data_IF_495767260441
#
_entry.id   IF_495767260441
#
_cell.length_a   1.000
_cell.length_b   1.000
_cell.length_c   1.000
_cell.angle_alpha   90.00
_cell.angle_beta   90.00
_cell.angle_gamma   90.00
#
_symmetry.space_group_name_H-M   'P 1'
#
loop_
_entity.id
_entity.type
_entity.pdbx_description
1 polymer ?
#
# COMPACT_ATOMS: atom_id res chain seq x y z
N UNK A 1 -28.99 77.80 -50.47
CA UNK A 1 -29.88 77.78 -49.38
C UNK A 1 -29.26 78.19 -48.20
N UNK A 2 -29.77 79.41 -47.37
CA UNK A 2 -29.29 79.73 -46.07
C UNK A 2 -30.15 78.87 -45.32
N UNK A 3 -29.47 78.16 -44.46
CA UNK A 3 -29.74 76.82 -43.16
C UNK A 3 -29.94 78.26 -42.16
N UNK A 4 -31.66 77.91 -41.99
CA UNK A 4 -31.82 78.34 -40.64
C UNK A 4 -30.84 78.40 -39.82
N UNK A 5 -30.36 79.67 -38.75
CA UNK A 5 -29.16 79.63 -37.53
C UNK A 5 -29.73 79.28 -36.50
N UNK A 6 -31.54 78.38 -36.23
CA UNK A 6 -31.83 77.85 -35.01
C UNK A 6 -31.77 75.96 -35.77
N UNK A 7 -31.82 75.98 -36.22
CA UNK A 7 -31.35 74.24 -37.04
C UNK A 7 -29.87 74.12 -36.80
N UNK A 8 -29.19 75.08 -36.69
CA UNK A 8 -27.40 74.97 -36.96
C UNK A 8 -27.10 74.56 -35.21
N UNK A 9 -27.87 75.92 -34.49
CA UNK A 9 -27.56 75.68 -33.10
C UNK A 9 -27.90 74.18 -32.22
N UNK A 10 -29.14 74.02 -33.15
CA UNK A 10 -29.40 72.67 -32.69
C UNK A 10 -29.19 71.42 -33.20
N UNK A 11 -28.79 71.23 -34.25
CA UNK A 11 -27.47 70.38 -34.83
C UNK A 11 -25.92 70.09 -34.37
N UNK A 12 -25.71 71.07 -34.03
CA UNK A 12 -24.40 71.27 -33.37
C UNK A 12 -24.84 70.71 -31.64
N UNK A 13 -25.54 70.91 -31.28
CA UNK A 13 -25.44 70.81 -29.72
C UNK A 13 -26.01 69.28 -29.89
N UNK A 14 -26.96 68.77 -30.45
CA UNK A 14 -26.97 67.33 -30.96
C UNK A 14 -25.66 66.58 -31.43
N UNK A 15 -24.98 66.59 -32.12
CA UNK A 15 -23.67 66.44 -32.44
C UNK A 15 -22.76 66.44 -31.39
N UNK A 16 -22.58 67.59 -30.71
CA UNK A 16 -21.97 67.44 -29.42
C UNK A 16 -22.39 66.53 -28.37
N UNK A 17 -23.50 66.15 -28.06
CA UNK A 17 -24.41 65.52 -26.96
C UNK A 17 -23.67 64.24 -27.77
N UNK A 18 -23.97 63.53 -28.75
CA UNK A 18 -24.01 62.26 -29.66
C UNK A 18 -22.09 62.18 -28.83
N UNK A 19 -21.21 63.22 -29.12
CA UNK A 19 -19.53 63.33 -29.15
C UNK A 19 -19.47 62.46 -27.59
N UNK A 20 -20.11 63.24 -26.55
CA UNK A 20 -19.59 63.45 -25.19
C UNK A 20 -20.09 61.87 -24.87
N UNK A 21 -21.42 61.54 -25.30
CA UNK A 21 -22.13 59.77 -25.06
C UNK A 21 -20.64 59.09 -25.50
N UNK A 22 -20.42 59.16 -26.41
CA UNK A 22 -19.56 58.51 -27.47
C UNK A 22 -18.10 57.87 -26.44
N UNK A 23 -17.60 59.41 -25.96
CA UNK A 23 -16.38 59.62 -25.23
C UNK A 23 -16.90 58.87 -23.47
N UNK A 24 -18.11 58.83 -23.02
CA UNK A 24 -18.21 58.12 -21.87
C UNK A 24 -18.45 56.96 -22.22
N UNK A 25 -19.37 56.65 -23.43
CA UNK A 25 -19.04 55.24 -23.90
C UNK A 25 -17.87 54.30 -23.59
N UNK A 26 -16.56 55.04 -24.44
CA UNK A 26 -15.48 54.39 -24.71
C UNK A 26 -14.87 54.44 -23.44
N UNK A 27 -14.62 55.28 -22.04
CA UNK A 27 -14.25 55.48 -20.84
C UNK A 27 -14.74 53.59 -19.97
N UNK A 28 -15.94 53.59 -20.27
CA UNK A 28 -16.26 53.02 -20.18
C UNK A 28 -16.26 51.04 -20.52
N UNK A 29 -15.99 51.05 -21.64
CA UNK A 29 -15.69 49.98 -22.36
C UNK A 29 -13.93 49.56 -21.70
N UNK A 30 -13.14 50.55 -21.76
CA UNK A 30 -11.60 50.70 -21.43
C UNK A 30 -11.46 50.23 -19.88
N UNK A 31 -12.68 50.51 -19.37
CA UNK A 31 -12.74 50.87 -17.55
C UNK A 31 -13.19 48.96 -17.76
N UNK A 32 -13.96 48.27 -18.28
CA UNK A 32 -15.04 47.19 -18.62
C UNK A 32 -13.59 46.50 -19.31
N UNK A 33 -13.04 46.56 -19.70
CA UNK A 33 -11.83 45.88 -20.65
C UNK A 33 -10.64 45.75 -19.67
N UNK A 34 -10.68 46.72 -18.65
CA UNK A 34 -8.98 46.53 -17.66
C UNK A 34 -9.57 45.65 -16.29
N UNK A 35 -11.32 45.84 -16.15
CA UNK A 35 -11.34 44.73 -14.84
C UNK A 35 -11.53 43.35 -15.75
N UNK A 36 -11.93 42.79 -16.97
CA UNK A 36 -11.94 41.86 -17.35
C UNK A 36 -10.39 41.61 -17.58
N UNK A 37 -9.43 42.50 -17.85
CA UNK A 37 -8.02 41.93 -18.04
C UNK A 37 -7.55 41.16 -16.67
N UNK A 38 -7.86 42.47 -15.74
CA UNK A 38 -7.07 42.00 -14.09
C UNK A 38 -8.28 40.52 -13.35
N UNK A 39 -9.41 40.02 -13.84
CA UNK A 39 -10.03 38.87 -13.53
C UNK A 39 -9.33 37.83 -13.97
N UNK A 40 -9.05 37.96 -15.42
CA UNK A 40 -7.98 36.95 -16.06
C UNK A 40 -6.99 36.57 -15.60
N UNK A 41 -6.50 37.86 -15.38
CA UNK A 41 -5.11 37.53 -14.67
C UNK A 41 -4.92 36.76 -13.37
N UNK A 42 -5.93 37.21 -12.82
CA UNK A 42 -6.40 36.61 -11.33
C UNK A 42 -7.05 35.18 -11.78
N UNK A 43 -7.31 34.51 -12.52
CA UNK A 43 -7.69 33.25 -12.78
C UNK A 43 -6.70 32.25 -12.89
N UNK A 44 -5.53 32.84 -13.96
CA UNK A 44 -4.19 32.71 -14.69
C UNK A 44 -2.86 32.78 -13.61
N UNK A 45 -3.50 33.19 -12.66
CA UNK A 45 -2.26 33.40 -11.46
C UNK A 45 -2.22 31.80 -11.03
N UNK A 46 -1.05 31.51 -11.87
CA UNK A 46 -0.78 29.93 -11.47
C UNK A 46 -0.25 29.70 -10.13
N UNK A 47 -1.08 28.96 -8.87
CA UNK A 47 -0.71 28.81 -7.49
C UNK A 47 0.44 27.93 -7.74
N UNK A 48 2.14 28.45 -7.96
CA UNK A 48 3.05 27.59 -7.97
C UNK A 48 3.39 27.38 -6.56
N UNK A 49 3.67 26.16 -6.40
CA UNK A 49 4.17 25.90 -5.25
C UNK A 49 6.14 25.18 -5.15
N UNK A 50 6.77 25.33 -4.37
CA UNK A 50 7.89 24.96 -3.61
C UNK A 50 7.74 23.03 -3.39
N UNK A 51 8.32 22.45 -4.12
CA UNK A 51 8.11 20.96 -4.02
C UNK A 51 9.48 20.46 -4.10
N UNK A 52 9.93 19.30 -3.92
CA UNK A 52 11.13 18.68 -3.25
C UNK A 52 10.81 17.29 -4.72
N UNK A 53 11.72 17.43 -5.12
CA UNK A 53 12.10 16.25 -6.63
C UNK A 53 13.40 15.75 -6.62
N UNK A 54 13.45 14.84 -7.24
CA UNK A 54 15.19 14.02 -7.57
C UNK A 54 15.90 14.82 -8.49
N UNK A 55 16.80 15.15 -7.77
CA UNK A 55 17.67 15.68 -8.51
C UNK A 55 19.12 14.21 -10.04
N UNK A 56 18.76 13.26 -9.31
CA UNK A 56 19.58 12.35 -10.10
C UNK A 56 18.42 11.23 -10.50
N UNK A 57 18.60 10.12 -11.38
CA UNK A 57 17.94 8.30 -11.13
C UNK A 57 18.49 7.97 -9.97
N UNK A 58 17.18 7.22 -9.61
CA UNK A 58 17.01 6.01 -8.21
C UNK A 58 16.43 5.37 -8.80
N UNK A 59 17.21 4.01 -8.17
CA UNK A 59 16.84 2.51 -8.96
C UNK A 59 15.70 1.92 -7.58
N UNK A 60 14.66 1.14 -7.89
CA UNK A 60 14.47 0.50 -6.72
C UNK A 60 15.21 -0.25 -5.68
N UNK A 61 14.55 -0.07 -4.69
CA UNK A 61 15.83 -0.73 -3.72
C UNK A 61 16.89 -0.05 -3.08
N UNK A 62 16.63 1.49 -3.99
CA UNK A 62 17.92 2.25 -3.41
C UNK A 62 17.46 3.44 -2.36
N UNK A 63 18.26 3.63 -1.16
CA UNK A 63 18.33 4.02 -0.37
C UNK A 63 18.09 5.93 -0.78
N UNK A 64 16.74 6.48 -0.49
CA UNK A 64 16.72 8.34 -0.56
C UNK A 64 17.49 9.07 0.05
N UNK A 65 18.49 9.87 0.17
CA UNK A 65 18.52 10.66 1.25
C UNK A 65 18.23 12.25 1.19
N UNK A 66 18.03 12.98 2.00
CA UNK A 66 18.30 14.40 1.40
C UNK A 66 19.18 15.02 0.46
N UNK A 67 19.98 14.55 0.63
CA UNK A 67 21.11 15.01 -0.63
C UNK A 67 20.41 14.82 -2.17
N UNK A 68 19.94 14.08 -2.09
CA UNK A 68 19.29 13.36 -3.23
C UNK A 68 17.88 14.42 -3.96
N UNK A 69 17.65 15.38 -3.05
CA UNK A 69 16.44 16.55 -3.10
C UNK A 69 16.94 17.45 -3.82
N UNK A 70 16.37 18.18 -4.39
CA UNK A 70 15.99 19.56 -4.75
C UNK A 70 14.92 20.29 -4.86
N UNK A 71 14.83 21.45 -4.57
CA UNK A 71 13.57 21.94 -4.80
C UNK A 71 13.00 22.71 -6.06
N UNK A 72 12.23 22.91 -6.40
CA UNK A 72 11.55 23.26 -7.29
C UNK A 72 10.10 23.95 -7.37
N UNK A 73 9.73 24.96 -8.30
CA UNK A 73 8.64 25.65 -8.65
C UNK A 73 7.81 25.10 -9.29
N UNK A 74 6.79 24.11 -8.97
CA UNK A 74 5.33 23.09 -9.50
C UNK A 74 4.36 23.57 -9.65
N UNK A 75 3.75 24.23 -10.43
CA UNK A 75 2.13 24.14 -10.56
C UNK A 75 1.03 23.12 -9.01
N UNK A 76 0.61 23.90 -8.47
CA UNK A 76 -0.19 23.37 -7.68
C UNK A 76 -0.91 21.98 -8.11
N UNK A 77 -1.34 21.97 -9.27
CA UNK A 77 -2.53 21.09 -9.69
C UNK A 77 -2.07 20.16 -10.17
N UNK A 78 -0.70 20.16 -10.65
CA UNK A 78 0.62 18.88 -11.33
C UNK A 78 0.93 17.84 -10.35
N UNK A 79 1.01 18.27 -8.60
CA UNK A 79 1.69 17.94 -7.66
C UNK A 79 0.68 16.94 -7.14
N UNK A 80 0.72 15.75 -7.01
CA UNK A 80 0.07 14.54 -6.66
C UNK A 80 -0.43 14.81 -5.23
N UNK A 81 -1.80 14.49 -4.88
CA UNK A 81 -1.65 14.68 -3.33
C UNK A 81 -0.79 13.86 -2.38
N UNK A 82 -0.56 12.74 -2.78
CA UNK A 82 0.05 11.68 -2.16
C UNK A 82 1.95 12.43 -2.26
N UNK A 83 2.40 13.50 -2.72
CA UNK A 83 3.87 14.03 -2.53
C UNK A 83 4.20 14.08 -1.19
N UNK A 84 5.17 14.06 -1.30
CA UNK A 84 6.42 14.29 -0.10
C UNK A 84 6.88 15.95 -0.38
N UNK A 85 5.80 17.03 0.14
CA UNK A 85 6.38 17.74 -0.20
C UNK A 85 7.43 18.66 0.02
N UNK A 86 8.02 17.91 0.76
CA UNK A 86 9.46 18.92 1.45
C UNK A 86 10.48 17.56 2.77
N UNK A 87 11.61 18.15 2.71
CA UNK A 87 12.78 16.82 3.38
C UNK A 87 12.39 17.19 4.93
N UNK A 88 11.43 17.99 5.25
CA UNK A 88 10.78 17.59 6.82
C UNK A 88 9.56 16.48 6.95
N UNK A 89 8.97 16.37 5.86
CA UNK A 89 7.96 15.49 5.56
C UNK A 89 8.70 14.32 5.04
N UNK A 90 9.58 13.95 4.45
CA UNK A 90 10.45 12.94 4.38
C UNK A 90 11.19 12.84 5.87
N UNK A 91 11.53 13.36 6.53
CA UNK A 91 12.13 13.18 7.87
C UNK A 91 11.47 12.54 8.77
N UNK A 92 9.77 12.92 8.77
CA UNK A 92 9.22 12.54 9.41
C UNK A 92 8.75 10.98 9.18
N UNK A 93 8.31 10.33 7.81
CA UNK A 93 8.92 9.60 7.30
C UNK A 93 9.15 8.37 7.76
N UNK A 94 10.38 9.10 8.00
CA UNK A 94 11.63 8.15 8.57
C UNK A 94 11.49 7.79 10.00
N UNK A 95 10.44 8.65 10.36
CA UNK A 95 10.20 8.29 12.47
C UNK A 95 9.45 6.86 12.35
N UNK A 96 10.14 6.41 13.45
CA UNK A 96 9.16 5.17 14.22
C UNK A 96 10.00 5.00 15.98
N UNK A 97 8.96 4.75 16.67
CA UNK A 97 10.21 4.40 18.40
C UNK A 97 10.69 3.25 18.32
N UNK A 98 11.75 2.92 19.04
CA UNK A 98 12.77 1.66 19.11
C UNK A 98 11.55 0.56 19.52
N UNK A 99 10.51 0.04 19.27
CA UNK A 99 9.77 -1.19 19.20
C UNK A 99 9.06 -1.13 17.95
N UNK A 100 9.20 -0.37 16.63
CA UNK A 100 8.84 -0.27 15.41
C UNK A 100 7.61 0.30 15.15
N UNK A 101 7.23 1.26 16.16
CA UNK A 101 5.74 1.50 15.86
C UNK A 101 6.15 2.87 14.90
N UNK A 102 5.05 3.08 14.38
CA UNK A 102 5.27 3.89 13.11
C UNK A 102 4.66 5.17 13.71
N UNK A 103 5.19 6.38 13.37
CA UNK A 103 5.31 7.92 13.26
C UNK A 103 4.41 8.60 12.51
N UNK A 104 3.12 9.27 12.38
CA UNK A 104 2.22 9.91 11.50
C UNK A 104 2.41 11.46 11.57
N UNK A 105 2.56 11.88 10.29
CA UNK A 105 1.98 13.61 10.75
C UNK A 105 1.05 13.83 10.16
N UNK A 106 0.25 14.58 10.68
CA UNK A 106 -1.06 15.11 10.07
C UNK A 106 -0.74 16.77 10.66
N UNK A 107 -1.31 17.55 9.71
CA UNK A 107 -1.44 19.03 9.76
C UNK A 107 -2.38 19.41 10.31
N UNK A 108 -2.40 20.29 11.24
CA UNK A 108 -3.39 20.61 12.52
C UNK A 108 -2.95 22.33 12.59
N UNK A 109 -4.31 22.98 12.10
CA UNK A 109 -4.39 24.43 12.70
C UNK A 109 -3.08 24.93 11.70
N UNK A 110 -2.49 24.56 10.84
CA UNK A 110 -1.08 25.18 9.82
C UNK A 110 0.45 24.75 10.67
N UNK A 111 0.08 23.84 12.01
CA UNK A 111 0.96 23.46 12.14
C UNK A 111 1.46 21.32 11.84
N UNK A 112 2.59 21.35 11.61
CA UNK A 112 2.76 19.71 11.93
C UNK A 112 2.59 19.12 13.06
N UNK A 113 1.99 18.03 12.77
CA UNK A 113 1.61 17.26 14.70
C UNK A 113 1.99 15.58 14.28
N UNK A 114 2.97 14.95 15.12
CA UNK A 114 3.08 13.98 14.85
C UNK A 114 2.26 13.00 15.80
N UNK A 115 2.18 12.43 15.47
CA UNK A 115 1.10 11.11 15.99
C UNK A 115 2.23 9.55 15.87
N UNK A 116 2.14 9.05 16.85
CA UNK A 116 2.61 7.44 17.47
C UNK A 116 1.36 6.40 17.20
N UNK A 117 1.15 5.57 16.35
CA UNK A 117 0.37 4.54 15.95
C UNK A 117 0.81 3.62 17.31
N UNK A 118 0.37 3.33 18.04
CA UNK A 118 0.52 2.31 18.90
C UNK A 118 -0.61 1.37 19.38
N UNK A 119 -0.94 -0.24 19.08
CA UNK A 119 -1.85 -0.58 19.17
C UNK A 119 -3.64 -0.02 18.07
N UNK A 120 -3.02 -0.15 17.21
CA UNK A 120 -4.06 0.92 16.30
C UNK A 120 -4.94 2.24 16.57
N UNK A 121 -4.28 3.07 17.87
CA UNK A 121 -5.12 4.20 18.17
C UNK A 121 -3.50 4.97 18.24
N UNK A 122 -3.63 6.16 17.15
CA UNK A 122 -2.98 7.13 16.96
C UNK A 122 -2.95 8.08 18.69
N UNK A 123 -1.34 8.24 18.86
CA UNK A 123 -1.40 8.81 20.53
C UNK A 123 -0.53 9.80 19.83
N UNK A 124 -1.26 11.16 19.78
CA UNK A 124 -0.65 12.47 19.32
C UNK A 124 1.00 13.02 20.70
N UNK A 125 1.90 12.78 19.80
CA UNK A 125 3.31 13.10 20.59
C UNK A 125 3.54 14.26 20.54
N UNK A 126 3.85 14.65 22.10
CA UNK A 126 4.24 16.02 22.60
C UNK A 126 5.45 15.78 22.90
N UNK A 127 6.21 16.69 22.95
CA UNK A 127 7.38 17.54 22.95
C UNK A 127 7.44 18.53 24.46
N UNK A 128 8.40 17.94 25.12
CA UNK A 128 8.67 18.61 26.56
C UNK A 128 9.76 19.81 26.49
N UNK A 129 10.31 20.86 27.25
CA UNK A 129 11.14 21.96 27.10
C UNK A 129 12.65 20.83 27.42
N UNK A 130 13.08 19.87 27.50
CA UNK A 130 13.91 19.08 27.38
C UNK A 130 14.22 18.38 25.80
N UNK A 131 12.84 18.97 25.33
CA UNK A 131 13.13 18.15 23.34
C UNK A 131 12.80 17.01 23.40
N UNK A 132 12.12 16.21 24.25
CA UNK A 132 11.39 14.74 25.04
C UNK A 132 10.63 14.35 24.21
N UNK A 133 9.89 13.14 23.36
CA UNK A 133 8.91 13.26 23.07
C UNK A 133 8.10 12.31 24.22
N UNK A 134 6.80 12.21 24.69
CA UNK A 134 5.94 11.62 25.15
C UNK A 134 4.37 12.04 24.83
N UNK A 135 3.69 10.39 25.02
CA UNK A 135 2.60 10.26 25.04
C UNK A 135 1.55 10.85 26.32
N UNK A 136 0.57 11.31 25.86
CA UNK A 136 -0.56 11.47 27.25
C UNK A 136 -1.28 10.04 27.33
N UNK A 137 -1.37 9.24 28.46
CA UNK A 137 -2.29 8.53 28.85
C UNK A 137 -2.39 8.34 30.08
N UNK A 138 -3.59 8.25 30.36
CA UNK A 138 -4.44 8.39 31.98
C UNK A 138 -3.79 9.17 32.74
N UNK A 139 -3.60 10.50 32.07
CA UNK A 139 -2.83 11.89 33.00
C UNK A 139 -1.35 11.70 33.27
N UNK A 140 -1.04 10.66 32.48
CA UNK A 140 0.36 9.95 33.19
C UNK A 140 1.15 10.83 31.20
N UNK A 141 2.75 11.14 31.60
CA UNK A 141 3.30 11.38 30.29
C UNK A 141 4.03 9.84 30.60
N UNK A 142 3.62 9.20 29.14
CA UNK A 142 4.77 8.19 28.45
C UNK A 142 5.74 8.59 27.49
N UNK A 143 6.99 8.60 27.96
CA UNK A 143 8.26 9.34 27.02
C UNK A 143 8.41 8.16 26.13
N UNK A 144 8.83 8.37 24.76
CA UNK A 144 8.86 8.05 23.58
C UNK A 144 10.19 8.03 23.11
N UNK A 145 11.10 7.02 22.66
CA UNK A 145 12.33 7.67 21.83
C UNK A 145 11.98 7.19 20.78
N UNK A 146 12.12 8.10 19.42
CA UNK A 146 11.98 7.99 18.56
C UNK A 146 13.66 7.83 17.75
N UNK A 147 13.80 6.66 16.55
CA UNK A 147 14.99 6.61 15.47
C UNK A 147 14.20 7.06 14.29
N UNK A 148 15.33 7.06 13.60
CA UNK A 148 14.91 6.83 11.92
C UNK A 148 16.01 5.56 11.51
N UNK A 149 14.49 5.81 10.33
CA UNK A 149 14.94 4.53 9.16
C UNK A 149 15.13 4.84 8.03
N UNK A 150 16.26 4.24 6.99
CA UNK A 150 16.62 4.22 5.48
C UNK A 150 14.99 4.54 5.05
N UNK A 151 14.90 5.97 3.85
CA UNK A 151 13.81 5.92 3.30
C UNK A 151 13.93 4.62 1.85
N UNK A 152 13.76 3.69 1.23
CA UNK A 152 14.08 3.37 0.09
C UNK A 152 12.90 3.07 -1.01
N UNK A 153 13.34 3.82 -2.17
CA UNK A 153 12.25 3.54 -3.68
C UNK A 153 11.78 2.16 -3.62
N UNK A 154 10.80 2.23 -3.60
CA UNK A 154 9.84 1.01 -4.16
C UNK A 154 10.33 0.63 -5.41
N UNK A 155 9.98 1.55 -6.18
CA UNK A 155 10.35 1.43 -7.70
C UNK A 155 11.21 2.31 -8.53
N UNK A 156 11.55 2.07 -9.33
CA UNK A 156 13.30 3.10 -10.03
C UNK A 156 12.45 4.29 -10.60
N UNK A 157 12.75 5.40 -9.96
CA UNK A 157 12.46 7.19 -10.14
C UNK A 157 13.36 7.45 -11.11
N UNK A 158 13.04 8.70 -11.99
CA UNK A 158 14.03 9.12 -12.89
C UNK A 158 14.20 11.10 -12.19
N UNK A 159 15.27 11.40 -12.49
CA UNK A 159 15.35 12.52 -12.49
C UNK A 159 14.37 13.63 -12.51
N UNK A 160 14.20 14.54 -11.63
CA UNK A 160 12.74 15.17 -11.38
C UNK A 160 11.64 14.61 -11.33
N UNK A 161 11.45 13.41 -11.16
CA UNK A 161 10.48 13.17 -10.26
C UNK A 161 9.85 13.30 -9.06
N UNK A 162 8.83 13.29 -8.75
CA UNK A 162 7.98 14.14 -7.77
C UNK A 162 8.62 12.55 -6.56
N UNK A 163 8.74 12.85 -5.14
CA UNK A 163 8.44 11.68 -4.23
C UNK A 163 7.01 12.06 -3.89
N UNK A 164 6.28 10.10 -3.89
CA UNK A 164 5.04 10.04 -3.30
C UNK A 164 4.99 9.07 -2.10
N UNK A 165 4.74 8.85 -1.03
CA UNK A 165 4.09 7.80 -0.57
C UNK A 165 3.98 6.67 -1.02
N UNK A 166 3.35 6.06 -1.78
CA UNK A 166 3.21 5.09 -3.05
C UNK A 166 4.62 4.69 -3.00
N UNK A 167 5.93 5.68 -3.28
CA UNK A 167 6.97 4.94 -4.24
C UNK A 167 7.99 5.08 -3.45
N UNK A 168 7.81 5.23 -2.22
CA UNK A 168 8.54 4.82 -1.27
C UNK A 168 8.52 3.93 -0.09
N UNK A 169 9.32 3.54 0.77
CA UNK A 169 9.14 2.51 1.65
C UNK A 169 10.06 3.07 2.95
N UNK A 170 9.85 3.12 4.09
CA UNK A 170 10.32 2.74 5.25
C UNK A 170 11.64 1.13 5.22
N UNK A 171 12.86 1.79 5.19
CA UNK A 171 13.52 0.46 4.72
C UNK A 171 13.58 -0.53 5.91
N UNK A 172 12.67 -0.75 6.60
CA UNK A 172 12.13 -2.08 7.82
C UNK A 172 11.11 -2.55 7.23
N UNK A 173 10.32 -1.11 6.18
CA UNK A 173 8.78 -2.02 6.10
C UNK A 173 8.66 -1.84 4.14
N UNK A 174 10.36 -2.60 4.26
CA UNK A 174 10.51 -3.29 2.46
C UNK A 174 9.51 -4.62 2.74
N UNK A 175 8.93 -4.58 2.06
CA UNK A 175 8.76 -6.36 1.49
C UNK A 175 10.16 -6.29 0.81
N UNK A 176 10.71 -7.08 1.77
CA UNK A 176 12.32 -7.57 1.08
C UNK A 176 12.13 -8.18 -0.07
N UNK A 177 13.24 -8.32 -0.48
CA UNK A 177 13.58 -8.53 -2.46
C UNK A 177 13.58 -10.06 -2.46
N UNK A 178 12.99 -11.03 -0.97
CA UNK A 178 13.37 -12.23 -0.47
C UNK A 178 11.26 -12.56 -0.23
N UNK A 179 10.19 -11.45 -0.48
CA UNK A 179 8.80 -11.60 -0.18
C UNK A 179 8.23 -12.16 -1.57
N UNK A 180 7.48 -13.55 -1.83
CA UNK A 180 6.58 -13.73 -2.71
C UNK A 180 5.44 -13.99 -2.47
N UNK A 181 4.10 -13.57 -3.47
CA UNK A 181 3.30 -14.37 -3.17
C UNK A 181 2.99 -15.78 -3.44
N UNK A 182 2.22 -16.27 -2.64
CA UNK A 182 2.06 -18.02 -2.60
C UNK A 182 0.72 -17.88 -2.64
N UNK A 183 0.31 -19.57 -3.53
CA UNK A 183 -0.69 -19.60 -3.76
C UNK A 183 -1.14 -21.33 -2.76
N UNK A 184 -1.78 -21.12 -1.97
CA UNK A 184 -2.20 -22.43 -0.83
C UNK A 184 -3.40 -23.26 -1.16
N UNK A 185 -3.86 -24.12 -1.13
CA UNK A 185 -5.23 -24.88 -1.38
C UNK A 185 -5.20 -26.04 -0.62
N UNK A 186 -4.14 -26.39 0.46
CA UNK A 186 -3.78 -27.38 1.29
C UNK A 186 -3.93 -26.81 2.80
N UNK A 187 -4.31 -25.71 3.00
CA UNK A 187 -4.53 -25.44 4.32
C UNK A 187 -5.91 -25.35 4.64
N UNK A 188 -6.64 -25.67 5.85
CA UNK A 188 -7.91 -25.51 5.86
C UNK A 188 -8.15 -24.34 6.38
N UNK A 189 -9.32 -23.66 5.60
CA UNK A 189 -9.42 -22.35 5.92
C UNK A 189 -10.99 -22.53 7.05
N UNK A 190 -10.83 -20.87 7.66
CA UNK A 190 -11.84 -21.06 8.51
C UNK A 190 -13.12 -20.61 7.67
N UNK A 191 -14.21 -20.89 7.96
CA UNK A 191 -15.65 -20.87 7.13
C UNK A 191 -15.85 -19.22 7.32
N UNK A 192 -15.18 -18.04 7.58
CA UNK A 192 -15.53 -16.66 7.59
C UNK A 192 -14.43 -16.13 7.62
N UNK A 193 -13.35 -16.86 6.62
CA UNK A 193 -12.33 -15.65 6.19
C UNK A 193 -12.89 -14.96 5.25
N UNK A 194 -12.11 -13.71 5.13
CA UNK A 194 -12.12 -12.71 4.03
C UNK A 194 -10.41 -12.06 3.73
N UNK A 195 -10.78 -11.91 2.14
CA UNK A 195 -9.93 -10.98 1.91
C UNK A 195 -9.54 -9.52 2.98
N UNK A 196 -8.00 -9.72 3.34
CA UNK A 196 -7.82 -8.73 4.30
C UNK A 196 -7.51 -9.37 5.17
N UNK A 197 -8.33 -10.30 6.05
CA UNK A 197 -8.04 -10.70 6.92
C UNK A 197 -6.10 -11.25 7.42
N UNK A 198 -5.74 -11.17 8.44
CA UNK A 198 -4.46 -11.59 9.00
C UNK A 198 -4.83 -13.44 9.74
N UNK A 199 -3.57 -14.08 9.31
CA UNK A 199 -4.07 -15.66 10.20
C UNK A 199 -2.55 -15.42 10.45
N UNK A 200 -2.55 -16.52 11.27
CA UNK A 200 -1.40 -17.57 11.85
C UNK A 200 -1.87 -18.97 10.71
N UNK A 201 -0.44 -19.51 10.40
CA UNK A 201 -1.05 -20.76 9.82
C UNK A 201 -0.60 -22.11 10.64
N UNK A 202 -1.07 -22.84 10.88
CA UNK A 202 -0.84 -23.79 11.94
C UNK A 202 -0.82 -25.41 11.74
N UNK A 203 0.38 -26.39 11.79
CA UNK A 203 0.68 -27.77 11.61
C UNK A 203 -0.19 -28.11 13.27
N UNK A 204 -1.54 -28.90 13.24
CA UNK A 204 -2.00 -29.72 13.99
C UNK A 204 -1.78 -31.20 13.89
N UNK A 205 -0.68 -32.22 14.91
CA UNK A 205 -0.84 -33.46 15.05
C UNK A 205 -2.04 -34.06 15.70
N UNK A 206 -1.91 -35.32 15.24
CA UNK A 206 -3.30 -36.23 15.69
C UNK A 206 -2.73 -36.59 17.45
N UNK A 207 -1.62 -36.18 18.22
CA UNK A 207 -1.75 -36.19 19.36
C UNK A 207 -1.79 -34.70 20.09
N UNK A 208 -2.95 -33.83 19.55
CA UNK A 208 -3.28 -32.69 20.15
C UNK A 208 -2.01 -31.64 19.65
N UNK A 209 -0.65 -31.94 19.85
CA UNK A 209 0.41 -31.03 19.81
C UNK A 209 0.36 -29.88 18.13
N UNK A 210 0.28 -28.55 18.77
CA UNK A 210 -0.12 -27.60 17.82
C UNK A 210 1.11 -26.51 17.37
N UNK A 211 1.55 -26.74 16.54
CA UNK A 211 2.89 -25.63 16.15
C UNK A 211 2.68 -24.58 14.95
N UNK A 212 2.87 -23.61 15.53
CA UNK A 212 2.67 -21.58 14.52
C UNK A 212 3.89 -22.33 13.59
N UNK A 213 3.39 -22.39 12.29
CA UNK A 213 4.29 -22.39 11.01
C UNK A 213 4.82 -21.20 10.75
N UNK A 214 3.80 -20.34 10.22
CA UNK A 214 3.99 -18.71 9.48
C UNK A 214 2.76 -18.16 10.60
N UNK A 215 2.78 -16.64 11.18
CA UNK A 215 2.19 -15.97 11.82
C UNK A 215 2.09 -14.52 11.23
N UNK A 216 0.78 -14.20 11.51
CA UNK A 216 0.67 -12.60 11.35
C UNK A 216 0.54 -12.44 9.38
N UNK A 217 0.16 -13.44 8.69
CA UNK A 217 0.11 -13.11 7.71
C UNK A 217 -1.45 -12.37 6.63
N UNK A 218 -1.29 -11.77 6.13
CA UNK A 218 -2.40 -10.73 5.18
C UNK A 218 -2.57 -11.99 4.33
N UNK A 219 -3.85 -12.61 4.06
CA UNK A 219 -4.69 -13.09 2.99
C UNK A 219 -5.58 -12.47 2.29
N UNK A 220 -5.68 -12.95 0.80
CA UNK A 220 -6.04 -12.52 -0.20
C UNK A 220 -6.66 -13.72 -1.01
N UNK A 221 -8.26 -14.17 -1.27
CA UNK A 221 -8.93 -14.82 -1.37
C UNK A 221 -9.65 -14.88 -2.53
N UNK A 222 -9.04 -15.76 -3.50
CA UNK A 222 -8.88 -15.15 -5.26
C UNK A 222 -10.75 -15.43 -5.23
N UNK A 223 -10.92 -14.60 -5.92
CA UNK A 223 -12.36 -14.70 -7.11
C UNK A 223 -12.83 -15.28 -7.94
N UNK A 224 -13.72 -16.52 -7.99
CA UNK A 224 -14.10 -17.12 -9.92
C UNK A 224 -15.45 -16.70 -9.47
N UNK A 225 -15.70 -15.83 -10.64
CA UNK A 225 -17.20 -15.92 -11.30
C UNK A 225 -18.29 -15.08 -9.90
N UNK A 226 -17.34 -13.99 -9.23
CA UNK A 226 -17.43 -13.20 -8.54
C UNK A 226 -18.02 -13.75 -6.88
N UNK A 227 -17.70 -15.16 -6.57
CA UNK A 227 -17.70 -15.85 -5.44
C UNK A 227 -16.27 -16.19 -4.80
N UNK A 228 -16.13 -15.88 -3.66
CA UNK A 228 -14.91 -16.08 -2.80
C UNK A 228 -14.28 -18.09 -3.06
N UNK A 229 -13.58 -17.96 -3.62
CA UNK A 229 -13.16 -19.65 -3.41
C UNK A 229 -12.97 -19.92 -1.56
N UNK A 230 -13.72 -20.99 -1.61
CA UNK A 230 -13.33 -21.59 -0.50
C UNK A 230 -12.12 -22.51 0.13
N UNK A 231 -11.29 -22.47 -0.42
CA UNK A 231 -10.05 -23.69 -0.72
C UNK A 231 -9.16 -23.16 -0.60
N UNK A 232 -8.66 -22.12 -1.52
CA UNK A 232 -7.80 -21.53 -2.12
C UNK A 232 -7.28 -20.25 -1.37
N UNK A 233 -6.42 -20.04 -1.13
CA UNK A 233 -5.74 -18.46 -0.44
C UNK A 233 -4.19 -17.94 -0.89
N UNK A 234 -4.50 -16.89 -0.83
CA UNK A 234 -2.85 -16.29 -0.91
C UNK A 234 -2.65 -15.86 0.03
N UNK A 235 -1.16 -15.51 0.09
CA UNK A 235 -0.45 -14.78 1.24
C UNK A 235 1.14 -14.67 0.70
N UNK A 236 1.45 -13.46 1.15
CA UNK A 236 3.08 -13.20 0.92
C UNK A 236 3.71 -13.41 2.20
N UNK A 237 5.31 -14.13 1.88
CA UNK A 237 5.59 -15.09 2.55
C UNK A 237 6.75 -14.82 2.06
N UNK A 238 7.81 -14.60 3.23
CA UNK A 238 9.62 -14.82 2.62
C UNK A 238 10.37 -15.96 2.32
N UNK A 239 11.37 -15.67 1.86
CA UNK A 239 11.63 -16.88 1.40
C UNK A 239 11.65 -18.67 2.31
N UNK A 240 12.31 -17.92 3.51
CA UNK A 240 12.75 -18.89 4.34
C UNK A 240 11.01 -19.34 5.33
N UNK A 241 9.84 -18.75 5.18
CA UNK A 241 8.29 -19.15 5.61
C UNK A 241 8.00 -19.81 4.35
N UNK A 242 8.38 -19.98 3.00
CA UNK A 242 8.45 -20.94 2.20
C UNK A 242 8.71 -22.13 2.44
N UNK A 243 9.94 -21.98 2.55
CA UNK A 243 10.42 -23.38 3.17
C UNK A 243 10.22 -23.79 3.70
N UNK A 244 9.54 -23.02 4.98
CA UNK A 244 9.21 -23.23 6.45
C UNK A 244 7.61 -24.28 6.27
N UNK A 245 6.81 -23.70 5.50
CA UNK A 245 5.39 -24.21 5.06
C UNK A 245 5.91 -25.24 3.75
N UNK A 246 6.51 -25.18 3.40
CA UNK A 246 6.70 -26.46 2.14
C UNK A 246 7.25 -27.99 3.28
N UNK A 247 8.22 -27.55 4.26
CA UNK A 247 8.30 -28.77 5.60
C UNK A 247 7.31 -29.40 6.07
N UNK A 248 6.32 -28.02 6.37
CA UNK A 248 5.04 -28.56 7.33
C UNK A 248 4.18 -29.10 6.39
N UNK A 249 4.12 -28.89 4.63
CA UNK A 249 3.28 -29.49 4.23
C UNK A 249 3.40 -30.67 4.23
N UNK A 250 4.78 -31.61 4.16
CA UNK A 250 5.28 -32.39 3.90
C UNK A 250 4.66 -33.21 5.14
N UNK A 251 5.28 -32.78 6.33
CA UNK A 251 5.84 -33.22 7.24
C UNK A 251 3.80 -33.46 7.91
N UNK A 252 2.74 -32.59 7.62
CA UNK A 252 1.34 -32.85 7.34
C UNK A 252 0.80 -34.00 6.84
N UNK A 253 1.13 -34.06 5.24
CA UNK A 253 0.73 -35.24 4.28
C UNK A 253 1.43 -36.71 5.21
N UNK A 254 2.65 -36.72 5.65
CA UNK A 254 2.95 -38.07 5.80
C UNK A 254 2.42 -38.34 7.34
N UNK A 255 1.78 -37.91 8.56
CA UNK A 255 1.37 -37.88 9.51
C UNK A 255 0.04 -38.00 9.72
N UNK A 256 -0.52 -39.19 9.12
CA UNK A 256 -2.33 -39.58 8.82
C UNK A 256 -2.75 -38.65 10.29
N UNK A 257 -4.14 -37.89 9.66
CA UNK A 257 -4.79 -37.13 10.92
C UNK A 257 -4.49 -35.85 11.52
N UNK A 258 -2.94 -35.67 10.64
CA UNK A 258 -2.99 -34.01 10.67
C UNK A 258 -3.04 -33.20 9.72
N UNK A 259 -3.05 -32.16 10.02
CA UNK A 259 -3.76 -30.99 8.95
C UNK A 259 -3.12 -29.74 8.78
N UNK A 260 -2.70 -28.73 8.01
CA UNK A 260 -2.72 -27.44 7.95
C UNK A 260 -3.53 -26.40 8.39
N UNK A 261 -3.91 -25.85 9.02
CA UNK A 261 -5.53 -24.82 9.36
C UNK A 261 -4.55 -23.44 9.39
N UNK A 262 -5.54 -22.67 9.14
CA UNK A 262 -5.64 -20.84 9.08
C UNK A 262 -6.04 -20.70 9.93
N UNK A 263 -5.63 -19.77 11.13
CA UNK A 263 -6.38 -19.55 12.63
C UNK A 263 -6.17 -17.46 12.25
N UNK A 264 -7.40 -17.27 12.28
CA UNK A 264 -7.91 -15.35 12.12
C UNK A 264 -7.79 -15.07 13.10
N UNK A 265 -6.95 -13.79 13.18
CA UNK A 265 -6.47 -12.85 14.25
C UNK A 265 -7.90 -11.81 14.48
N UNK A 266 -8.25 -12.35 15.85
CA UNK A 266 -9.77 -11.20 16.59
C UNK A 266 -9.67 -9.89 15.92
N UNK A 267 -7.99 -9.29 16.05
CA UNK A 267 -8.42 -8.16 16.15
C UNK A 267 -6.49 -7.47 15.53
N UNK A 268 -6.54 -7.95 14.11
CA UNK A 268 -4.61 -7.98 14.07
C UNK A 268 -4.60 -6.32 14.01
N UNK A 269 -5.13 -5.25 14.08
CA UNK A 269 -4.64 -4.46 14.48
C UNK A 269 -3.81 -3.87 15.79
N UNK A 270 -4.20 -4.82 17.03
CA UNK A 270 -3.71 -4.72 18.54
C UNK A 270 -3.01 -5.99 18.50
N UNK A 271 -2.96 -7.04 17.58
CA UNK A 271 -2.39 -8.47 18.29
C UNK A 271 -1.11 -8.20 17.73
N UNK A 272 -0.07 -8.41 18.79
CA UNK A 272 1.46 -8.82 18.15
C UNK A 272 1.15 -10.24 17.31
N UNK A 273 2.14 -10.41 16.37
CA UNK A 273 2.75 -11.50 15.51
C UNK A 273 2.74 -12.41 16.18
N UNK A 274 2.32 -13.69 16.62
CA UNK A 274 2.49 -14.73 17.28
C UNK A 274 4.01 -15.21 17.32
N UNK A 275 5.03 -15.89 17.82
CA UNK A 275 6.21 -16.50 17.71
C UNK A 275 5.88 -17.67 17.14
N UNK A 276 6.21 -18.10 15.76
CA UNK A 276 6.43 -19.21 15.00
C UNK A 276 7.25 -20.47 16.15
N UNK A 277 6.37 -21.75 16.32
CA UNK A 277 6.96 -22.65 17.13
C UNK A 277 7.35 -23.96 16.46
N UNK A 278 7.21 -23.64 15.13
CA UNK A 278 7.16 -25.45 14.22
C UNK A 278 8.99 -25.28 14.18
N UNK A 279 9.09 -26.36 13.75
CA UNK A 279 10.63 -26.77 13.11
C UNK A 279 10.91 -27.46 12.15
N UNK A 280 11.46 -26.43 11.21
CA UNK A 280 11.58 -27.54 9.92
C UNK A 280 12.51 -29.22 10.11
N UNK A 281 12.75 -29.11 8.89
CA UNK A 281 13.97 -30.76 8.64
C UNK A 281 15.19 -30.45 9.03
N UNK A 282 15.60 -31.34 8.53
CA UNK A 282 17.83 -30.69 8.67
C UNK A 282 17.70 -30.67 7.28
N UNK A 283 17.07 -31.36 6.46
CA UNK A 283 17.75 -31.05 4.87
C UNK A 283 17.03 -29.67 4.41
N UNK A 284 15.67 -28.99 4.99
CA UNK A 284 15.38 -27.96 4.78
C UNK A 284 15.72 -26.81 5.93
N UNK A 285 16.37 -26.98 6.83
CA UNK A 285 17.19 -26.10 7.73
C UNK A 285 18.74 -26.07 6.98
N UNK A 286 19.18 -26.81 5.98
CA UNK A 286 20.53 -26.38 5.30
C UNK A 286 20.30 -26.18 4.12
N UNK A 287 18.90 -26.32 3.47
CA UNK A 287 18.62 -25.31 2.39
C UNK A 287 18.59 -23.43 2.83
N UNK A 288 17.74 -23.76 3.52
CA UNK A 288 17.52 -22.19 4.40
C UNK A 288 19.20 -21.62 4.66
N UNK A 289 20.25 -22.17 4.95
CA UNK A 289 21.45 -21.92 5.43
C UNK A 289 22.17 -21.90 3.91
N UNK A 290 21.26 -22.43 3.16
CA UNK A 290 22.51 -22.42 1.94
C UNK A 290 21.92 -21.26 0.99
N UNK A 291 20.63 -20.88 1.28
CA UNK A 291 20.31 -19.99 0.49
C UNK A 291 20.58 -18.68 0.12
N UNK A 292 21.30 -17.88 -0.94
CA UNK A 292 21.48 -16.23 -0.70
C UNK A 292 19.97 -15.72 -0.83
N UNK A 293 18.76 -16.07 -1.08
CA UNK A 293 17.65 -14.78 -0.73
C UNK A 293 17.51 -14.93 0.58
N UNK A 294 17.92 -15.67 1.16
CA UNK A 294 17.55 -15.72 2.45
C UNK A 294 17.92 -14.76 3.68
N UNK A 295 17.53 -13.59 3.99
CA UNK A 295 18.46 -12.77 5.31
C UNK A 295 18.91 -13.43 6.06
N UNK A 296 20.49 -12.54 6.68
CA UNK A 296 21.73 -13.36 7.18
C UNK A 296 20.83 -13.54 9.10
N UNK A 297 20.09 -12.33 9.22
CA UNK A 297 19.13 -12.05 10.44
C UNK A 297 18.19 -13.52 10.40
N UNK A 298 17.59 -13.62 9.72
CA UNK A 298 16.31 -15.12 9.51
C UNK A 298 17.00 -15.88 9.62
N UNK A 299 18.43 -16.66 9.01
CA UNK A 299 19.29 -17.79 9.32
C UNK A 299 19.99 -18.24 11.23
N UNK A 300 20.39 -16.78 11.46
CA UNK A 300 19.99 -17.48 12.63
C UNK A 300 19.65 -17.51 13.34
N UNK A 301 18.33 -16.64 13.40
CA UNK A 301 16.79 -16.58 14.07
C UNK A 301 16.66 -18.16 13.76
N UNK A 302 16.49 -18.70 12.61
CA UNK A 302 15.80 -20.28 13.00
C UNK A 302 16.36 -20.85 13.26
N UNK A 303 18.20 -20.62 12.95
CA UNK A 303 19.21 -21.51 14.25
C UNK A 303 18.90 -21.77 15.19
N UNK A 304 18.42 -20.63 15.94
CA UNK A 304 18.11 -20.43 17.37
C UNK A 304 16.72 -21.12 17.87
N UNK A 305 15.78 -20.87 17.08
CA UNK A 305 14.62 -22.19 16.85
C UNK A 305 14.50 -23.25 16.88
N UNK A 306 15.87 -24.00 16.52
CA UNK A 306 16.03 -25.11 16.08
C UNK A 306 15.88 -25.74 17.32
N UNK A 307 14.17 -26.37 17.93
CA UNK A 307 14.38 -26.96 19.21
C UNK A 307 14.24 -28.40 18.65
N UNK A 308 15.27 -29.24 19.25
CA UNK A 308 15.83 -31.00 18.76
C UNK A 308 14.41 -31.36 19.33
N UNK A 309 13.70 -31.32 20.33
CA UNK A 309 13.02 -31.98 21.05
C UNK A 309 11.57 -31.99 20.49
N UNK A 310 11.11 -30.87 20.00
CA UNK A 310 10.10 -30.35 19.21
C UNK A 310 9.71 -31.00 17.83
N UNK A 311 11.18 -31.05 17.25
CA UNK A 311 11.74 -31.76 16.05
C UNK A 311 11.09 -33.35 16.03
N UNK A 312 12.05 -33.87 17.02
CA UNK A 312 11.69 -35.10 17.76
C UNK A 312 10.80 -35.58 17.88
N UNK A 313 9.82 -35.07 18.39
CA UNK A 313 8.35 -35.58 18.47
C UNK A 313 7.66 -35.59 17.10
N UNK A 314 7.81 -34.69 15.72
CA UNK A 314 7.50 -34.69 14.20
C UNK A 314 7.68 -35.84 14.19
N UNK A 315 9.09 -35.98 14.00
CA UNK A 315 9.66 -37.69 13.43
C UNK A 315 9.24 -38.40 14.04
N UNK A 316 9.22 -38.59 15.22
CA UNK A 316 8.33 -39.43 15.90
C UNK A 316 7.13 -39.83 15.43
N UNK A 317 6.40 -38.83 15.51
CA UNK A 317 5.03 -39.22 14.22
C UNK A 317 4.73 -40.01 13.24
N UNK A 318 5.99 -38.90 12.57
CA UNK A 318 6.42 -39.64 11.05
C UNK A 318 6.72 -40.53 10.91
N UNK A 319 7.33 -41.30 11.69
CA UNK A 319 8.33 -42.71 11.88
C UNK A 319 6.81 -43.84 12.24
N UNK A 320 5.92 -43.34 13.02
CA UNK A 320 5.20 -44.07 13.59
C UNK A 320 4.07 -44.04 12.87
N UNK A 321 3.61 -43.81 11.26
CA UNK A 321 3.18 -43.95 10.05
C UNK A 321 3.94 -45.27 9.11
N UNK A 322 4.93 -44.72 8.72
CA UNK A 322 5.79 -46.49 8.09
C UNK A 322 5.63 -45.82 6.41
N UNK A 323 5.12 -47.13 5.99
CA UNK A 323 4.55 -46.85 4.65
C UNK A 323 3.30 -46.20 4.20
N UNK A 324 2.66 -46.21 5.05
CA UNK A 324 1.22 -44.67 5.15
C UNK A 324 1.47 -43.54 4.86
N UNK A 325 2.72 -43.20 5.17
CA UNK A 325 3.14 -41.83 4.80
C UNK A 325 4.01 -41.20 3.56
N UNK A 326 4.12 -42.34 2.96
CA UNK A 326 4.36 -41.88 1.47
C UNK A 326 3.34 -42.14 1.01
N UNK A 327 2.28 -43.30 0.86
CA UNK A 327 0.75 -43.18 0.21
C UNK A 327 0.08 -41.89 0.37
N UNK A 328 0.07 -41.24 1.92
CA UNK A 328 -0.62 -40.45 2.16
C UNK A 328 -0.09 -38.84 1.35
N UNK A 329 1.55 -39.32 1.46
CA UNK A 329 2.47 -37.80 0.29
C UNK A 329 1.59 -37.74 -0.94
N UNK A 330 1.76 -38.40 -1.60
CA UNK A 330 1.59 -38.91 -2.63
C UNK A 330 -0.27 -38.47 -3.21
N UNK A 331 -1.15 -39.13 -2.31
CA UNK A 331 -2.32 -39.11 -2.54
C UNK A 331 -2.53 -37.18 -2.18
N UNK A 332 -2.17 -36.28 -1.02
CA UNK A 332 -2.28 -35.39 -0.58
C UNK A 332 -1.74 -34.15 -2.11
N UNK A 333 -0.97 -34.65 -2.72
CA UNK A 333 -0.39 -34.04 -3.41
C UNK A 333 -1.16 -33.34 -4.83
N UNK A 334 -1.33 -35.48 -5.32
CA UNK A 334 -2.54 -35.63 -5.66
C UNK A 334 -3.74 -34.56 -6.25
N UNK A 335 -4.63 -34.79 -4.51
CA UNK A 335 -5.59 -34.15 -4.32
C UNK A 335 -5.31 -32.29 -4.80
N UNK A 336 -4.28 -31.58 -4.58
CA UNK A 336 -3.46 -30.17 -4.11
C UNK A 336 -3.55 -30.01 -6.19
N UNK A 337 -2.66 -30.92 -6.96
CA UNK A 337 -2.70 -30.40 -8.10
C UNK A 337 -4.37 -30.26 -8.88
N UNK A 338 -5.36 -31.47 -8.21
CA UNK A 338 -6.26 -31.81 -9.02
C UNK A 338 -7.78 -29.92 -8.49
N UNK A 339 -7.46 -30.07 -7.92
CA UNK A 339 -8.43 -28.66 -6.98
C UNK A 339 -7.89 -27.58 -7.43
N UNK A 340 -6.40 -26.84 -7.93
CA UNK A 340 -5.65 -26.42 -8.55
C UNK A 340 -6.19 -25.95 -10.00
N UNK A 341 -6.30 -27.28 -10.66
CA UNK A 341 -7.00 -27.45 -12.01
C UNK A 341 -7.81 -27.00 -12.07
N UNK A 342 -9.06 -27.71 -11.08
CA UNK A 342 -10.42 -27.61 -11.48
C UNK A 342 -10.74 -26.05 -10.90
N UNK A 343 -10.20 -24.95 -10.47
CA UNK A 343 -10.26 -23.96 -10.01
C UNK A 343 -9.80 -23.16 -10.63
N UNK A 344 -8.73 -23.18 -11.92
CA UNK A 344 -8.16 -22.43 -12.99
C UNK A 344 -9.17 -22.85 -13.58
N UNK A 345 -9.88 -24.12 -13.86
CA UNK A 345 -11.04 -24.11 -14.93
C UNK A 345 -12.05 -23.38 -15.03
N UNK A 346 -12.14 -23.74 -13.68
CA UNK A 346 -13.29 -22.79 -12.99
C UNK A 346 -13.64 -20.69 -13.82
N UNK A 347 -12.47 -20.62 -13.18
CA UNK A 347 -11.63 -19.25 -13.51
C UNK A 347 -11.90 -19.07 -14.91
N UNK A 348 -11.52 -20.14 -16.15
CA UNK A 348 -11.52 -19.75 -17.37
C UNK A 348 -12.80 -19.74 -17.87
N UNK A 349 -14.01 -20.89 -17.65
CA UNK A 349 -15.24 -20.86 -17.98
C UNK A 349 -15.88 -19.94 -17.09
N UNK A 350 -15.82 -19.05 -16.22
CA UNK A 350 -16.01 -17.69 -16.06
C UNK A 350 -15.64 -16.66 -16.91
N UNK A 351 -14.66 -16.52 -17.36
CA UNK A 351 -13.98 -15.79 -17.93
C UNK A 351 -14.42 -15.28 -19.35
N UNK A 352 -15.01 -16.68 -20.29
CA UNK A 352 -15.35 -17.15 -21.27
C UNK A 352 -17.11 -16.37 -21.30
N UNK A 353 -17.68 -17.13 -20.21
CA UNK A 353 -18.99 -16.66 -19.87
C UNK A 353 -19.34 -14.93 -19.66
N UNK A 354 -18.20 -14.30 -20.02
CA UNK A 354 -18.52 -12.84 -19.74
C UNK A 354 -18.93 -12.51 -21.32
N UNK A 355 -20.12 -11.43 -21.15
CA UNK A 355 -20.24 -11.02 -22.53
C UNK A 355 -19.29 -9.92 -22.82
N UNK A 356 -18.51 -10.20 -24.28
CA UNK A 356 -17.60 -9.15 -25.07
C UNK A 356 -18.71 -7.96 -24.60
N UNK A 357 -18.42 -6.47 -24.21
CA UNK A 357 -18.39 -5.19 -24.20
C UNK A 357 -17.96 -4.62 -25.35
N UNK A 358 -17.77 -5.25 -26.40
CA UNK A 358 -17.78 -3.87 -27.82
C UNK A 358 -18.22 -2.84 -27.38
N UNK A 359 -17.43 -1.65 -26.91
CA UNK A 359 -18.47 -0.53 -27.35
C UNK A 359 -18.77 -0.18 -28.24
N UNK A 360 -19.64 -0.65 -29.24
CA UNK A 360 -20.25 0.44 -30.07
C UNK A 360 -20.90 1.67 -29.49
N UNK A 361 -19.29 2.81 -29.97
CA UNK A 361 -19.72 4.39 -30.35
C UNK A 361 -21.22 4.81 -30.72
N UNK A 362 -22.18 4.65 -30.67
CA UNK A 362 -23.25 5.51 -31.47
C UNK A 362 -22.95 7.20 -31.64
N UNK A 363 -22.14 7.64 -32.79
CA UNK A 363 -22.14 8.77 -33.08
C UNK A 363 -23.77 9.12 -33.41
N UNK A 364 -24.49 9.86 -32.49
CA UNK A 364 -25.72 10.87 -33.21
C UNK A 364 -25.58 11.93 -34.19
N UNK A 365 -25.77 11.94 -35.51
CA UNK A 365 -25.90 12.86 -36.08
C UNK A 365 -27.02 13.57 -36.03
N UNK A 366 -27.47 14.93 -35.45
CA UNK A 366 -28.70 15.42 -35.35
C UNK A 366 -28.55 16.68 -36.64
N UNK A 367 -29.45 15.91 -37.54
CA UNK A 367 -30.21 16.32 -38.78
C UNK A 367 -31.30 17.63 -38.64
N UNK A 368 -30.77 18.64 -38.62
CA UNK A 368 -32.06 20.04 -38.43
C UNK A 368 -32.68 19.80 -40.45
N UNK A 369 -34.15 19.59 -40.26
CA UNK A 369 -34.69 20.37 -40.99
C UNK A 369 -35.84 20.81 -41.01
N UNK A 370 -35.05 22.71 -41.35
CA UNK A 370 -36.66 23.65 -42.00
C UNK A 370 -37.50 23.19 -42.27
N UNK A 371 -38.16 23.69 -41.93
CA UNK A 371 -39.80 24.35 -42.57
C UNK A 371 -40.48 25.65 -41.79
#
# INVERSE_FOLDING_TARGET
MATNPMQRKARNSFLLGMLLMLIICGLIIAFLFIQLKNYQDKEKAVVKVKIAVLKEDVKAGQIITSSMLTKKDIDKTLIPENAIGDEQTLKNYSLQDKQGNEVSSKVENGENVLYLTKNNTDYKLEKDDSGSYYIERNNNKEYIQLNTVPVVAKVSLKKNAVLTRDTISKGNNTTSDDVRRQEYNIVVLPTQIQTGDYVDIRLSLPNGQDYIVVAKKDVEIPEVDGTPSETTMWMNLTENEILSMSSAIVDAAKVQGSKLYATTYTEPGIQNAATPTYTTSKEVLKQIADDPNIVEQAKNELANRYNQSARETIDAAIQSNGEKAETGLTTSVQESITKTQEERKKYLDALESQPSTTSSSSTTTSSSTTK
#
